data_IF_144336370144
#
_entry.id   IF_144336370144
#
_cell.length_a   1.000
_cell.length_b   1.000
_cell.length_c   1.000
_cell.angle_alpha   90.00
_cell.angle_beta   90.00
_cell.angle_gamma   90.00
#
_symmetry.space_group_name_H-M   'P 1'
#
loop_
_entity.id
_entity.type
_entity.pdbx_description
1 polymer ?
#
# COMPACT_ATOMS: atom_id res chain seq x y z
N UNK A 1 0.47 13.50 19.32
CA UNK A 1 0.72 12.12 18.33
C UNK A 1 -1.02 11.45 19.06
N UNK A 2 -1.94 11.47 19.67
CA UNK A 2 -3.43 11.50 20.58
C UNK A 2 -4.12 11.92 19.62
N UNK A 3 -3.55 13.14 18.72
CA UNK A 3 -4.91 14.37 18.08
C UNK A 3 -5.04 13.64 16.81
N UNK A 4 -3.94 13.18 16.56
CA UNK A 4 -4.06 13.16 14.70
C UNK A 4 -5.03 11.84 14.52
N UNK A 5 -4.66 10.64 14.86
CA UNK A 5 -6.17 9.25 14.98
C UNK A 5 -7.27 10.05 15.09
N UNK A 6 -7.77 10.57 15.84
CA UNK A 6 -9.40 11.36 16.50
C UNK A 6 -9.45 11.74 15.66
N UNK A 7 -8.84 13.09 14.98
CA UNK A 7 -9.04 13.87 13.62
C UNK A 7 -9.13 12.88 12.24
N UNK A 8 -7.96 12.39 11.93
CA UNK A 8 -8.92 11.03 10.88
C UNK A 8 -10.02 10.36 11.36
N UNK A 9 -10.15 9.63 12.19
CA UNK A 9 -11.59 8.89 12.39
C UNK A 9 -12.57 9.72 11.84
N UNK A 10 -12.69 10.85 12.64
CA UNK A 10 -13.30 11.90 12.58
C UNK A 10 -13.84 12.25 10.77
N UNK A 11 -12.69 12.38 10.11
CA UNK A 11 -12.68 12.57 8.82
C UNK A 11 -13.15 11.62 7.95
N UNK A 12 -12.86 10.20 8.36
CA UNK A 12 -13.42 9.11 8.15
C UNK A 12 -14.60 8.72 8.12
N UNK A 13 -15.22 9.58 8.69
CA UNK A 13 -16.58 9.44 9.14
C UNK A 13 -17.58 10.43 7.86
N UNK A 14 -17.01 11.01 7.04
CA UNK A 14 -17.37 12.07 6.04
C UNK A 14 -17.00 11.84 4.86
N UNK A 15 -16.58 10.46 4.82
CA UNK A 15 -15.58 10.11 3.73
C UNK A 15 -17.10 9.37 2.72
N UNK A 16 -17.74 9.30 3.08
CA UNK A 16 -19.73 8.81 2.62
C UNK A 16 -20.18 10.07 2.03
N UNK A 17 -19.58 11.16 2.00
CA UNK A 17 -20.03 12.54 1.83
C UNK A 17 -19.15 12.64 0.20
N UNK A 18 -17.90 12.46 0.49
CA UNK A 18 -16.50 12.75 -0.19
C UNK A 18 -16.58 11.54 -1.49
N UNK A 19 -18.08 12.00 -2.40
CA UNK A 19 -18.26 11.00 -3.05
C UNK A 19 -16.92 11.44 -4.87
N UNK A 20 -16.75 12.27 -4.85
CA UNK A 20 -16.10 13.65 -5.78
C UNK A 20 -14.33 13.17 -5.52
N UNK A 21 -14.35 13.01 -4.17
CA UNK A 21 -12.61 13.13 -3.88
C UNK A 21 -11.41 11.88 -4.77
N UNK A 22 -10.65 12.80 -6.01
CA UNK A 22 -10.15 11.69 -6.75
C UNK A 22 -8.78 11.81 -6.03
N UNK A 23 -7.95 12.24 -4.90
CA UNK A 23 -6.61 12.53 -4.45
C UNK A 23 -6.97 12.34 -3.12
N UNK A 24 -6.53 11.49 -2.21
CA UNK A 24 -6.10 11.50 -1.27
C UNK A 24 -4.53 11.52 -0.58
N UNK A 25 -4.25 12.11 0.05
CA UNK A 25 -2.98 12.37 0.59
C UNK A 25 -2.84 12.41 2.39
N UNK A 26 -2.14 11.35 2.98
CA UNK A 26 -2.35 11.12 4.36
C UNK A 26 -0.61 11.29 4.68
N UNK A 27 0.27 12.18 4.77
CA UNK A 27 1.09 12.68 5.18
C UNK A 27 1.78 12.59 6.57
N UNK A 28 2.99 11.94 6.78
CA UNK A 28 3.12 11.93 8.40
C UNK A 28 2.18 11.29 9.21
N UNK A 29 1.90 10.44 9.27
CA UNK A 29 0.39 10.66 10.24
C UNK A 29 0.78 9.22 10.87
N UNK A 30 1.71 9.88 11.84
CA UNK A 30 1.94 8.82 13.48
C UNK A 30 0.66 8.47 13.66
N UNK A 31 0.47 6.97 14.30
CA UNK A 31 -0.44 6.11 14.78
C UNK A 31 -0.08 5.45 15.08
N UNK A 32 -1.24 5.11 16.73
CA UNK A 32 -0.90 4.22 17.73
C UNK A 32 -2.25 3.12 17.27
N UNK A 33 -1.63 2.35 16.39
CA UNK A 33 -2.95 1.46 16.03
C UNK A 33 -3.48 0.47 16.54
N UNK A 34 -4.33 -0.18 16.66
CA UNK A 34 -4.30 -1.56 16.75
C UNK A 34 -4.90 -2.15 15.54
N UNK A 35 -4.58 -3.66 15.43
CA UNK A 35 -5.03 -3.99 13.95
C UNK A 35 -6.67 -3.62 13.44
N UNK A 36 -7.27 -3.40 14.35
CA UNK A 36 -8.70 -3.27 14.02
C UNK A 36 -9.53 -2.05 13.33
N UNK A 37 -8.95 -0.62 13.82
CA UNK A 37 -8.59 0.07 13.86
C UNK A 37 -8.13 0.75 12.62
N UNK A 38 -6.96 0.44 12.08
CA UNK A 38 -6.07 0.74 10.60
C UNK A 38 -6.75 -0.25 9.70
N UNK A 39 -7.48 -1.80 10.27
CA UNK A 39 -8.78 -2.08 8.48
C UNK A 39 -9.77 -0.83 8.70
N UNK A 40 -10.19 -1.25 8.98
CA UNK A 40 -11.90 -0.39 9.16
C UNK A 40 -11.34 1.56 8.54
N UNK A 41 -9.82 2.14 8.86
CA UNK A 41 -9.61 3.09 8.22
C UNK A 41 -9.54 2.54 6.35
N UNK A 42 -8.33 2.02 6.44
CA UNK A 42 -8.06 1.56 5.40
C UNK A 42 -9.25 0.93 4.17
N UNK A 43 -10.38 0.27 4.58
CA UNK A 43 -11.39 -0.31 4.26
C UNK A 43 -11.97 1.27 3.54
N UNK A 44 -11.95 2.36 4.15
CA UNK A 44 -13.02 3.70 4.31
C UNK A 44 -12.40 4.01 2.77
N UNK A 45 -11.04 4.39 2.60
CA UNK A 45 -10.10 4.89 2.05
C UNK A 45 -10.52 4.21 0.56
N UNK A 46 -10.53 2.84 0.64
CA UNK A 46 -10.56 1.59 -0.41
C UNK A 46 -12.07 2.02 -1.25
N UNK A 47 -12.92 2.33 -0.57
CA UNK A 47 -14.54 2.83 -0.42
C UNK A 47 -14.82 3.80 -1.63
N UNK A 48 -13.90 4.74 -1.50
CA UNK A 48 -14.32 6.59 -2.54
C UNK A 48 -13.99 5.66 -3.80
N UNK A 49 -15.38 6.37 -4.46
CA UNK A 49 -15.44 5.54 -5.92
C UNK A 49 -14.89 6.27 -6.66
N UNK A 50 -14.01 7.46 -6.68
CA UNK A 50 -13.78 8.13 -7.58
C UNK A 50 -12.42 7.87 -7.29
N UNK A 51 -11.60 7.65 -5.90
CA UNK A 51 -10.50 7.85 -5.46
C UNK A 51 -8.91 7.28 -6.91
N UNK A 52 -8.92 8.33 -7.35
CA UNK A 52 -7.63 7.44 -8.34
C UNK A 52 -6.03 7.97 -7.84
N UNK A 53 -5.64 8.51 -7.31
CA UNK A 53 -3.99 9.10 -6.29
C UNK A 53 -4.77 8.74 -4.53
N UNK A 54 -4.08 7.95 -4.50
CA UNK A 54 -3.98 7.92 -2.68
C UNK A 54 -2.61 7.53 -1.69
N UNK A 55 -2.05 8.49 -1.70
CA UNK A 55 -0.58 8.62 -0.69
C UNK A 55 -1.00 8.19 0.66
N UNK A 56 -0.24 7.02 0.90
CA UNK A 56 -0.70 6.63 2.62
C UNK A 56 0.76 6.80 3.39
N UNK A 57 1.25 7.58 3.87
CA UNK A 57 2.74 7.87 4.84
C UNK A 57 2.23 7.44 6.73
N UNK A 58 2.42 6.13 6.75
CA UNK A 58 1.59 5.85 8.29
C UNK A 58 3.20 5.73 9.54
N UNK A 59 3.25 6.48 10.26
CA UNK A 59 4.35 5.75 11.50
C UNK A 59 3.55 5.15 12.69
N UNK A 60 3.96 3.98 12.39
CA UNK A 60 3.26 2.84 13.77
C UNK A 60 4.51 3.08 14.80
N UNK A 61 3.65 2.74 16.06
CA UNK A 61 4.91 2.94 16.89
C UNK A 61 5.70 1.31 17.40
N UNK A 62 5.20 0.49 17.21
CA UNK A 62 5.59 -0.54 16.82
C UNK A 62 5.72 -1.53 15.65
N UNK A 63 6.19 -2.72 15.57
CA UNK A 63 6.29 -3.58 14.15
C UNK A 63 4.95 -4.22 13.81
N UNK A 64 3.94 -3.30 13.59
CA UNK A 64 2.82 -3.76 13.11
C UNK A 64 2.72 -3.61 11.48
N UNK A 65 2.47 -5.00 11.02
CA UNK A 65 1.76 -5.15 9.44
C UNK A 65 0.91 -3.98 8.98
N UNK A 66 1.15 -3.79 7.48
CA UNK A 66 0.08 -2.91 6.86
C UNK A 66 -1.04 -3.86 6.85
N UNK A 67 -2.02 -2.78 7.78
CA UNK A 67 -3.40 -3.59 6.92
C UNK A 67 -3.94 -3.70 5.68
N UNK A 68 -3.90 -5.11 5.21
CA UNK A 68 -4.26 -4.77 3.60
C UNK A 68 -5.87 -4.75 3.71
N UNK A 69 -6.68 -3.76 3.14
CA UNK A 69 -8.20 -4.48 2.62
C UNK A 69 -8.68 -5.46 2.49
N UNK A 70 -9.67 -5.18 3.35
CA UNK A 70 -10.94 -6.43 2.56
C UNK A 70 -12.01 -5.99 1.46
N UNK A 71 -11.84 -4.36 1.01
CA UNK A 71 -12.89 -4.12 0.24
C UNK A 71 -11.83 -4.23 -1.06
N UNK A 72 -12.37 -4.14 -2.21
CA UNK A 72 -11.93 -3.73 -3.38
C UNK A 72 -12.40 -2.86 -4.06
N UNK A 73 -10.89 -1.95 -4.35
CA UNK A 73 -10.84 -0.30 -4.73
C UNK A 73 -11.00 -0.33 -6.11
N UNK A 74 -11.98 -0.13 -6.98
CA UNK A 74 -12.14 -0.15 -8.46
C UNK A 74 -11.29 1.15 -9.57
N UNK A 75 -11.36 2.49 -8.25
CA UNK A 75 -10.81 3.22 -8.72
C UNK A 75 -9.53 3.49 -8.96
N UNK A 76 -8.52 2.98 -7.48
CA UNK A 76 -7.26 3.64 -7.19
C UNK A 76 -6.27 3.17 -8.38
N UNK A 77 -5.34 4.12 -9.35
CA UNK A 77 -4.37 3.77 -9.79
C UNK A 77 -3.24 4.05 -9.73
N UNK A 78 -3.40 4.65 -8.80
CA UNK A 78 -1.74 5.07 -8.19
C UNK A 78 -1.78 5.23 -6.58
N UNK A 79 -0.97 4.12 -6.08
CA UNK A 79 -0.54 3.57 -4.71
C UNK A 79 0.70 4.22 -4.43
N UNK A 80 1.50 5.26 -3.18
CA UNK A 80 1.74 5.31 -2.79
C UNK A 80 1.81 4.80 -0.98
N UNK A 81 2.59 3.95 -0.75
CA UNK A 81 2.74 3.61 0.50
C UNK A 81 4.08 4.02 1.13
N UNK A 82 4.02 4.77 2.37
CA UNK A 82 5.49 4.99 2.56
C UNK A 82 5.43 4.44 4.09
N UNK A 83 6.44 4.37 4.88
CA UNK A 83 7.35 3.54 6.40
C UNK A 83 6.10 2.47 6.94
N UNK A 84 5.68 1.90 5.73
CA UNK A 84 4.98 0.21 5.87
C UNK A 84 5.76 -0.66 5.25
N UNK A 85 6.21 -1.68 5.88
CA UNK A 85 6.40 -3.15 5.36
C UNK A 85 5.55 -4.04 4.63
N UNK A 86 5.77 -4.26 3.69
CA UNK A 86 4.93 -4.77 3.43
C UNK A 86 5.35 -7.22 3.63
N UNK A 87 4.87 -7.94 4.38
CA UNK A 87 5.06 -9.12 3.67
C UNK A 87 4.92 -9.52 2.52
N UNK A 88 5.25 -10.48 1.91
CA UNK A 88 5.24 -10.78 0.35
C UNK A 88 3.75 -11.23 0.18
N UNK A 89 3.01 -12.03 1.29
CA UNK A 89 1.75 -12.26 0.63
C UNK A 89 1.18 -10.81 0.87
N UNK A 90 0.93 -9.94 1.14
CA UNK A 90 0.29 -8.84 1.62
C UNK A 90 0.54 -7.96 0.57
N UNK A 91 1.31 -7.99 -0.53
CA UNK A 91 1.74 -7.64 -1.83
C UNK A 91 0.70 -8.41 -3.12
N UNK A 92 0.30 -9.56 -2.94
CA UNK A 92 -0.68 -10.67 -3.62
C UNK A 92 -2.00 -9.84 -3.15
N UNK A 93 -2.20 -10.06 -1.68
CA UNK A 93 -3.82 -9.56 -1.27
C UNK A 93 -4.09 -7.91 -2.01
N UNK A 94 -3.30 -7.12 -1.87
CA UNK A 94 -2.82 -5.84 -2.28
C UNK A 94 -3.44 -5.28 -3.67
N UNK A 95 -3.01 -6.32 -4.87
CA UNK A 95 -3.60 -6.07 -6.05
C UNK A 95 -4.75 -7.20 -6.15
N UNK A 96 -5.02 -7.67 -5.06
CA UNK A 96 -6.60 -8.17 -5.33
C UNK A 96 -7.51 -7.25 -5.20
N UNK A 97 -7.42 -6.14 -3.80
CA UNK A 97 -8.08 -5.51 -3.38
C UNK A 97 -8.18 -4.24 -4.89
N UNK A 98 -7.11 -4.11 -5.17
CA UNK A 98 -6.63 -2.57 -6.06
C UNK A 98 -6.45 -2.83 -7.58
N UNK A 99 -7.34 -3.61 -7.92
CA UNK A 99 -6.98 -4.79 -9.31
C UNK A 99 -6.82 -3.79 -10.73
N UNK A 100 -7.13 -2.20 -10.66
CA UNK A 100 -6.47 -1.21 -11.35
C UNK A 100 -5.61 -0.32 -11.14
N UNK A 101 -4.76 -0.74 -10.37
CA UNK A 101 -3.35 -0.21 -9.75
C UNK A 101 -2.92 -0.42 -10.88
N UNK A 102 -1.97 1.41 -11.72
CA UNK A 102 -1.00 1.24 -12.45
C UNK A 102 0.15 1.56 -12.13
N UNK A 103 0.54 2.66 -10.96
CA UNK A 103 1.49 3.26 -10.19
C UNK A 103 1.94 2.51 -8.65
N UNK A 104 2.75 1.49 -8.63
CA UNK A 104 2.82 1.17 -7.15
C UNK A 104 4.36 1.63 -6.51
N UNK A 105 4.16 2.61 -5.93
CA UNK A 105 5.36 2.76 -4.43
C UNK A 105 4.95 2.07 -3.20
N UNK A 106 5.75 0.98 -2.72
CA UNK A 106 5.76 0.26 -1.76
C UNK A 106 7.15 -0.31 -0.92
N UNK A 107 7.01 -0.55 0.30
CA UNK A 107 8.57 -0.96 1.12
C UNK A 107 8.24 -2.52 0.95
N UNK A 108 9.05 -3.81 1.05
CA UNK A 108 8.77 -5.56 1.09
C UNK A 108 9.74 -5.88 1.78
N UNK A 109 9.21 -6.54 3.24
CA UNK A 109 10.18 -6.85 4.61
C UNK A 109 11.03 -7.83 3.82
N UNK A 110 10.34 -9.18 3.36
CA UNK A 110 10.95 -11.19 3.04
C UNK A 110 10.69 -10.93 2.05
N UNK A 111 11.47 -10.89 0.49
CA UNK A 111 11.58 -11.58 -0.45
C UNK A 111 11.62 -13.27 -0.76
N UNK A 112 10.32 -14.56 -0.15
CA UNK A 112 10.55 -15.57 -0.34
C UNK A 112 11.48 -16.00 -1.63
N UNK A 113 12.57 -16.71 -1.33
CA UNK A 113 13.42 -17.26 -2.76
C UNK A 113 12.58 -18.61 -2.92
N UNK A 114 11.81 -18.23 -4.84
CA UNK A 114 11.61 -19.20 -5.47
C UNK A 114 10.22 -19.51 -5.53
N UNK A 115 9.43 -18.20 -4.88
CA UNK A 115 8.18 -18.11 -4.69
C UNK A 115 7.94 -17.55 -6.08
N UNK A 116 6.65 -18.18 -6.42
CA UNK A 116 5.83 -17.59 -7.97
C UNK A 116 4.95 -16.56 -7.27
N UNK A 117 4.50 -15.74 -8.32
CA UNK A 117 3.12 -14.99 -7.76
C UNK A 117 1.82 -16.06 -8.86
N UNK A 118 0.50 -16.42 -8.23
CA UNK A 118 -0.14 -16.63 -8.54
C UNK A 118 -0.72 -16.54 -9.77
N UNK A 119 -0.61 -14.98 -10.29
CA UNK A 119 -1.33 -14.84 -11.54
C UNK A 119 -0.88 -13.33 -12.08
N UNK A 120 -0.88 -13.04 -13.54
CA UNK A 120 -0.41 -12.13 -14.00
C UNK A 120 -1.00 -10.28 -13.65
N UNK A 121 0.00 -9.29 -13.20
CA UNK A 121 -0.72 -8.29 -12.95
C UNK A 121 -0.87 -7.75 -14.22
N UNK A 122 -1.67 -7.51 -14.84
CA UNK A 122 -1.48 -6.62 -16.28
C UNK A 122 -1.88 -5.09 -16.02
N UNK A 123 -2.60 -4.85 -14.97
CA UNK A 123 -2.72 -3.55 -14.79
C UNK A 123 -1.06 -2.59 -14.24
N UNK A 124 -0.21 -2.84 -13.76
CA UNK A 124 0.75 -2.22 -13.68
C UNK A 124 1.73 -1.85 -14.64
N UNK A 125 2.04 -0.67 -14.88
CA UNK A 125 2.59 0.01 -15.55
C UNK A 125 4.15 0.44 -14.84
N UNK A 126 3.67 0.73 -13.76
CA UNK A 126 5.17 1.56 -13.48
C UNK A 126 5.54 0.90 -11.71
N UNK A 127 6.70 0.63 -11.60
CA UNK A 127 6.32 -0.05 -9.88
C UNK A 127 8.23 0.78 -9.10
N UNK A 128 8.00 1.05 -8.20
CA UNK A 128 8.93 1.14 -7.29
C UNK A 128 8.91 0.90 -5.89
N UNK A 129 10.41 -0.36 -5.63
CA UNK A 129 10.09 -1.69 -4.69
C UNK A 129 11.39 -0.55 -3.58
N UNK A 130 11.35 -0.64 -2.85
CA UNK A 130 11.82 -0.59 -1.68
C UNK A 130 12.26 -1.86 -0.48
N UNK A 131 13.09 -2.50 -1.15
CA UNK A 131 14.02 -4.01 -0.26
C UNK A 131 15.21 -4.19 0.22
N UNK A 132 14.75 -4.35 1.53
CA UNK A 132 16.11 -5.17 2.23
C UNK A 132 17.74 -6.03 1.24
N UNK A 133 17.00 -6.76 0.31
CA UNK A 133 17.63 -7.36 -0.07
C UNK A 133 17.25 -8.13 -1.66
N UNK A 134 17.84 -7.76 -2.79
CA UNK A 134 16.78 -8.58 -3.95
C UNK A 134 17.31 -10.50 -3.99
N UNK A 135 16.46 -10.48 -4.27
CA UNK A 135 16.53 -12.65 -4.21
C UNK A 135 15.59 -12.58 -5.73
N UNK A 136 15.49 -14.10 -5.68
CA UNK A 136 14.98 -14.61 -6.86
C UNK A 136 13.67 -14.32 -6.67
N UNK A 137 12.82 -14.00 -5.83
CA UNK A 137 11.50 -13.72 -5.58
C UNK A 137 10.77 -12.61 -6.25
N UNK A 138 12.23 -11.60 -5.85
CA UNK A 138 11.69 -10.25 -7.09
C UNK A 138 11.69 -10.40 -8.57
N UNK A 139 12.90 -10.73 -9.22
CA UNK A 139 12.59 -11.08 -10.05
C UNK A 139 11.43 -12.16 -11.04
N UNK A 140 10.82 -13.02 -10.45
CA UNK A 140 9.89 -14.13 -10.53
C UNK A 140 8.41 -13.17 -10.34
N UNK A 141 8.62 -11.95 -9.34
CA UNK A 141 7.29 -11.11 -9.29
C UNK A 141 7.31 -10.51 -9.94
N UNK A 142 8.78 -9.71 -11.04
CA UNK A 142 8.07 -9.20 -12.19
C UNK A 142 8.27 -9.69 -13.27
N UNK A 143 7.84 -10.96 -13.60
CA UNK A 143 7.79 -11.63 -14.82
C UNK A 143 6.35 -12.13 -14.99
N UNK A 144 5.38 -11.31 -13.75
CA UNK A 144 4.17 -11.36 -13.44
C UNK A 144 3.84 -10.07 -13.79
N UNK A 145 4.61 -9.19 -14.68
CA UNK A 145 3.98 -7.91 -14.89
C UNK A 145 4.10 -7.47 -16.37
N UNK A 146 3.61 -7.92 -17.31
CA UNK A 146 3.80 -8.00 -18.54
C UNK A 146 3.71 -6.39 -19.19
N UNK A 147 3.26 -5.66 -18.92
CA UNK A 147 2.80 -3.94 -19.20
C UNK A 147 3.69 -3.15 -18.41
N UNK A 148 4.48 -3.71 -16.99
CA UNK A 148 5.74 -3.00 -16.41
C UNK A 148 6.69 -2.01 -17.87
N UNK A 149 6.76 -0.65 -17.52
CA UNK A 149 7.94 0.03 -18.31
C UNK A 149 8.41 0.56 -17.80
N UNK A 150 8.08 0.90 -16.31
CA UNK A 150 8.91 2.01 -15.23
C UNK A 150 9.46 1.13 -14.26
N UNK A 151 10.76 0.75 -13.78
CA UNK A 151 10.72 -0.17 -12.56
C UNK A 151 12.00 0.37 -11.52
N UNK A 152 12.01 0.83 -10.71
CA UNK A 152 12.30 1.45 -9.41
C UNK A 152 13.15 0.23 -8.69
N UNK A 153 14.03 0.12 -8.14
CA UNK A 153 14.66 -0.32 -7.43
C UNK A 153 15.55 -0.07 -6.39
N UNK A 154 15.29 0.02 -5.12
CA UNK A 154 15.76 0.63 -4.11
C UNK A 154 16.15 -0.53 -2.52
N UNK A 155 17.50 -0.61 -2.52
CA UNK A 155 17.99 -1.63 -2.01
C UNK A 155 18.64 -0.91 -0.80
N UNK A 156 18.32 -1.32 0.46
CA UNK A 156 18.77 -0.37 1.62
C UNK A 156 18.17 -0.73 3.10
N UNK A 157 18.33 -0.97 4.09
CA UNK A 157 18.18 -1.37 5.50
C UNK A 157 16.95 0.00 5.42
N UNK A 158 15.73 -0.02 5.69
CA UNK A 158 15.18 0.28 6.83
C UNK A 158 15.32 1.36 7.53
N UNK A 159 16.52 2.73 7.85
CA UNK A 159 16.50 3.14 9.07
C UNK A 159 15.27 3.23 10.21
N UNK A 160 14.43 2.38 10.35
CA UNK A 160 13.44 2.72 11.59
C UNK A 160 13.86 3.50 13.14
N UNK A 161 15.06 4.59 12.44
CA UNK A 161 15.61 5.54 13.45
C UNK A 161 15.03 7.14 12.94
N UNK A 162 14.11 7.37 13.70
CA UNK A 162 13.80 8.87 13.60
C UNK A 162 12.78 9.29 15.17
#
# INVERSE_FOLDING_TARGET
>A
HISSIETLKKLVKHFAHLQHLTHFDLIDCHVVFQHKTSRYLINRIWRLPKLTHCHLDFHFQYNSDFTIPNIRSKSIEHLWIENIVFAFNGLNRLFRSTPNIRHLIASIDQMPENQQFPFFIESISSLRLIVDHLTSGTINLFKNMPNLTSLTLQTGKHDMNG
#
